data_IF_258430264129
#
_entry.id   IF_258430264129
#
_cell.length_a   1.000
_cell.length_b   1.000
_cell.length_c   1.000
_cell.angle_alpha   90.00
_cell.angle_beta   90.00
_cell.angle_gamma   90.00
#
_symmetry.space_group_name_H-M   'P 1'
#
loop_
_entity.id
_entity.type
_entity.pdbx_description
1 polymer ?
#
# COMPACT_ATOMS: atom_id res chain seq x y z
N UNK A 1 -2.09 7.58 -11.56
CA UNK A 1 -1.59 6.43 -12.25
C UNK A 1 -2.25 5.34 -12.97
N UNK A 2 -3.40 4.68 -12.05
CA UNK A 2 -3.64 3.53 -12.69
C UNK A 2 -4.59 4.02 -14.38
N UNK A 3 -5.13 4.92 -13.84
CA UNK A 3 -6.02 5.29 -15.16
C UNK A 3 -5.06 6.19 -16.31
N UNK A 4 -3.60 6.94 -15.66
CA UNK A 4 -3.37 7.23 -17.04
C UNK A 4 -2.02 6.54 -17.53
N UNK A 5 -1.71 5.43 -17.04
CA UNK A 5 -1.48 4.42 -17.38
C UNK A 5 -2.14 3.61 -18.40
N UNK A 6 -3.59 3.34 -18.24
CA UNK A 6 -4.24 2.79 -18.67
C UNK A 6 -4.77 3.48 -20.26
N UNK A 7 -5.01 4.61 -20.10
CA UNK A 7 -5.16 5.52 -21.49
C UNK A 7 -4.14 5.26 -21.99
N UNK A 8 -2.77 5.28 -21.52
CA UNK A 8 -2.05 6.10 -22.69
C UNK A 8 -1.35 4.18 -23.40
N UNK A 9 -1.61 3.44 -22.35
CA UNK A 9 -1.16 2.28 -23.14
C UNK A 9 -2.89 1.73 -24.75
N UNK A 10 -3.65 2.43 -23.70
CA UNK A 10 -4.93 1.62 -24.90
C UNK A 10 -4.67 2.92 -25.81
N UNK A 11 -4.71 3.85 -25.98
CA UNK A 11 -4.50 4.96 -26.95
C UNK A 11 -3.59 5.29 -27.49
N UNK A 12 -2.30 5.37 -26.79
CA UNK A 12 -1.07 5.42 -27.77
C UNK A 12 -0.63 4.12 -28.12
N UNK A 13 -0.54 2.96 -27.24
CA UNK A 13 0.18 1.81 -28.04
C UNK A 13 -0.73 0.95 -28.30
N UNK A 14 -1.89 0.61 -28.02
CA UNK A 14 -2.72 -0.64 -28.72
C UNK A 14 -3.55 -0.18 -29.49
N UNK A 15 -4.04 1.04 -29.78
CA UNK A 15 -5.28 1.28 -30.68
C UNK A 15 -4.50 1.72 -32.31
N UNK A 16 -3.82 2.51 -32.15
CA UNK A 16 -2.86 2.95 -33.64
C UNK A 16 -2.09 1.17 -33.94
N UNK A 17 -1.64 0.35 -33.00
CA UNK A 17 -0.76 -0.89 -33.29
C UNK A 17 -2.02 -1.99 -33.86
N UNK A 18 -3.26 -2.43 -33.60
CA UNK A 18 -3.76 -2.97 -33.54
C UNK A 18 -4.86 -2.76 -34.46
N UNK A 19 -5.06 -1.58 -35.16
CA UNK A 19 -6.39 -1.30 -36.04
C UNK A 19 -7.31 -1.89 -35.59
N UNK A 20 -8.21 -1.80 -34.26
CA UNK A 20 -9.44 -2.33 -33.84
C UNK A 20 -9.36 -4.14 -34.76
N UNK A 21 -8.35 -5.09 -34.27
CA UNK A 21 -8.55 -5.98 -34.60
C UNK A 21 -8.85 -7.14 -33.12
N UNK A 22 -9.32 -7.83 -33.57
CA UNK A 22 -10.05 -8.96 -32.53
C UNK A 22 -8.76 -9.00 -32.04
N UNK A 23 -7.61 -9.36 -32.05
CA UNK A 23 -6.53 -9.00 -30.53
C UNK A 23 -6.32 -8.25 -29.87
N UNK A 24 -6.43 -6.86 -30.35
CA UNK A 24 -6.49 -5.59 -29.70
C UNK A 24 -7.78 -5.25 -28.84
N UNK A 25 -8.83 -5.42 -29.08
CA UNK A 25 -9.60 -6.06 -28.20
C UNK A 25 -9.73 -6.34 -27.01
N UNK A 26 -9.28 -7.75 -27.40
CA UNK A 26 -8.84 -8.67 -26.42
C UNK A 26 -7.79 -8.01 -25.28
N UNK A 27 -6.21 -7.73 -25.90
CA UNK A 27 -5.43 -6.87 -25.26
C UNK A 27 -5.87 -5.70 -24.24
N UNK A 28 -7.02 -4.38 -24.98
CA UNK A 28 -7.42 -3.43 -24.17
C UNK A 28 -8.19 -4.06 -23.11
N UNK A 29 -9.60 -5.04 -23.17
CA UNK A 29 -10.38 -5.52 -22.36
C UNK A 29 -9.49 -6.16 -21.79
N UNK A 30 -8.53 -6.98 -21.03
CA UNK A 30 -7.41 -7.29 -20.34
C UNK A 30 -7.11 -5.98 -19.51
N UNK A 31 -6.49 -5.32 -20.09
CA UNK A 31 -6.30 -4.09 -19.46
C UNK A 31 -7.04 -2.79 -19.02
N UNK A 32 -7.91 -3.14 -19.29
CA UNK A 32 -9.45 -2.25 -18.61
C UNK A 32 -10.00 -3.17 -16.98
N UNK A 33 -9.85 -4.21 -17.60
CA UNK A 33 -9.90 -5.82 -16.72
C UNK A 33 -8.98 -5.30 -15.09
N UNK A 34 -8.13 -5.28 -15.31
CA UNK A 34 -7.05 -5.26 -14.52
C UNK A 34 -7.25 -3.94 -13.74
N UNK A 35 -6.88 -2.88 -14.42
CA UNK A 35 -7.47 -1.50 -14.18
C UNK A 35 -8.26 -1.14 -13.51
N UNK A 36 -9.93 -1.55 -13.55
CA UNK A 36 -11.05 -1.70 -12.69
C UNK A 36 -11.37 -2.73 -11.82
N UNK A 37 -10.24 -3.85 -12.05
CA UNK A 37 -10.20 -4.70 -10.76
C UNK A 37 -9.36 -3.87 -9.53
N UNK A 38 -8.34 -3.05 -10.01
CA UNK A 38 -7.63 -1.98 -8.69
C UNK A 38 -8.14 -1.49 -8.10
N UNK A 39 -8.87 -0.50 -9.09
CA UNK A 39 -10.21 0.64 -8.69
C UNK A 39 -10.76 -0.02 -7.87
N UNK A 40 -11.67 -1.32 -8.53
CA UNK A 40 -13.16 -1.76 -6.96
C UNK A 40 -12.26 -1.99 -5.82
N UNK A 41 -10.73 -2.57 -5.61
CA UNK A 41 -10.04 -2.71 -4.34
C UNK A 41 -10.13 -1.69 -3.70
N UNK A 42 -9.09 -0.50 -4.25
CA UNK A 42 -8.86 1.05 -4.02
C UNK A 42 -9.98 1.30 -3.31
N UNK A 43 -11.17 1.79 -4.11
CA UNK A 43 -12.81 1.99 -3.45
C UNK A 43 -12.80 1.16 -2.07
N UNK A 44 -12.85 -0.59 -2.05
CA UNK A 44 -13.20 -1.12 -0.92
C UNK A 44 -12.42 -0.37 0.22
N UNK A 45 -11.28 -0.26 -0.11
CA UNK A 45 -9.83 -0.33 0.75
C UNK A 45 -10.47 1.37 1.68
N UNK A 46 -10.87 2.24 0.73
CA UNK A 46 -11.37 3.57 1.12
C UNK A 46 -12.04 2.98 2.01
N UNK A 47 -13.41 2.59 2.10
CA UNK A 47 -14.72 2.61 2.47
C UNK A 47 -15.20 1.73 3.52
N UNK A 48 -13.97 0.40 3.55
CA UNK A 48 -14.63 -0.95 4.54
C UNK A 48 -13.73 -0.07 5.83
N UNK A 49 -14.50 -0.25 6.95
CA UNK A 49 -13.65 -0.38 8.53
C UNK A 49 -12.72 -0.91 8.69
N UNK A 50 -11.56 -0.22 9.07
CA UNK A 50 -10.38 -1.03 9.56
C UNK A 50 -10.29 -1.79 10.62
N UNK A 51 -11.05 -1.94 11.33
CA UNK A 51 -11.53 -1.95 12.67
C UNK A 51 -11.43 -1.16 13.72
N UNK A 52 -12.56 -0.35 13.53
CA UNK A 52 -12.55 0.70 14.45
C UNK A 52 -12.92 0.31 16.15
N UNK A 53 -12.34 0.74 17.47
CA UNK A 53 -12.67 0.89 18.51
C UNK A 53 -13.76 1.25 19.02
N UNK A 54 -14.64 1.54 19.68
CA UNK A 54 -15.47 2.13 20.71
C UNK A 54 -14.69 3.00 21.15
N UNK A 55 -15.01 4.37 21.36
CA UNK A 55 -14.36 5.19 22.91
C UNK A 55 -15.27 5.63 23.65
N UNK A 56 -14.61 6.31 24.64
CA UNK A 56 -15.44 6.53 25.62
C UNK A 56 -16.45 5.31 26.64
N UNK A 57 -15.41 4.29 26.42
CA UNK A 57 -15.55 3.05 27.53
C UNK A 57 -15.20 3.10 28.64
N UNK A 58 -14.31 4.04 29.11
CA UNK A 58 -14.32 4.29 30.36
C UNK A 58 -13.98 5.44 30.84
N UNK A 59 -14.09 5.85 32.24
CA UNK A 59 -14.46 6.76 33.08
C UNK A 59 -12.65 7.70 32.99
N UNK A 60 -12.69 8.94 33.30
CA UNK A 60 -11.49 9.17 32.99
C UNK A 60 -10.77 9.15 34.70
N UNK A 61 -11.50 8.43 35.24
CA UNK A 61 -10.88 7.62 36.87
C UNK A 61 -10.76 6.56 36.63
N UNK A 62 -11.41 5.93 35.49
CA UNK A 62 -10.63 4.53 35.40
C UNK A 62 -9.22 4.54 34.78
N UNK A 63 -9.29 5.51 34.07
CA UNK A 63 -8.50 5.38 32.67
C UNK A 63 -7.05 6.06 33.82
N UNK A 64 -7.18 7.01 34.57
CA UNK A 64 -5.99 7.13 35.35
C UNK A 64 -5.70 6.56 36.26
N UNK A 65 -7.17 5.12 36.83
CA UNK A 65 -6.26 4.00 37.65
C UNK A 65 -5.72 3.41 37.25
N UNK A 66 -5.77 2.93 35.92
CA UNK A 66 -4.74 2.43 35.09
C UNK A 66 -3.43 2.61 34.57
N UNK A 67 -3.57 4.02 34.37
CA UNK A 67 -1.97 4.39 33.90
C UNK A 67 -1.30 4.59 35.06
N UNK A 68 -1.78 4.74 36.28
CA UNK A 68 -0.96 4.53 37.57
C UNK A 68 -0.57 3.23 38.01
N UNK A 69 -1.04 2.31 37.21
CA UNK A 69 -0.92 0.59 37.64
C UNK A 69 -0.29 0.23 36.91
N UNK A 70 0.00 0.86 35.51
CA UNK A 70 0.80 0.24 34.55
C UNK A 70 2.74 0.48 34.88
N UNK A 71 2.29 1.12 36.25
CA UNK A 71 4.13 1.60 36.66
C UNK A 71 4.42 0.59 37.45
N UNK A 72 4.19 -0.26 37.92
CA UNK A 72 3.71 -1.80 38.61
C UNK A 72 3.49 -3.47 37.76
N UNK A 73 3.15 -3.21 37.03
CA UNK A 73 2.39 -4.30 36.23
C UNK A 73 3.31 -5.02 35.15
N UNK A 74 3.98 -6.11 35.01
CA UNK A 74 4.74 -6.61 33.77
C UNK A 74 3.83 -7.10 32.22
N UNK A 75 2.50 -6.81 32.55
CA UNK A 75 1.82 -6.94 31.55
C UNK A 75 0.39 -5.79 31.44
N UNK A 76 0.81 -4.74 31.64
CA UNK A 76 -0.66 -3.57 31.72
C UNK A 76 -1.42 -3.76 30.78
N UNK A 77 -2.66 -4.15 31.04
CA UNK A 77 -3.79 -3.80 30.49
C UNK A 77 -3.74 -2.45 29.66
N UNK A 78 -2.94 -1.97 28.46
CA UNK A 78 -2.79 -0.29 28.03
C UNK A 78 -4.29 -0.04 27.76
N UNK A 79 -4.24 1.53 28.08
CA UNK A 79 -5.75 2.31 28.16
C UNK A 79 -5.19 3.40 26.51
N UNK A 80 -5.81 3.75 25.99
CA UNK A 80 -5.98 5.04 25.10
C UNK A 80 -6.52 6.21 25.96
N UNK A 81 -5.42 7.02 26.40
CA UNK A 81 -5.68 8.35 27.06
C UNK A 81 -6.71 9.04 25.97
N UNK A 82 -6.73 9.55 24.82
CA UNK A 82 -7.54 9.89 23.69
C UNK A 82 -8.74 9.14 23.28
N UNK A 83 -8.38 8.15 23.29
CA UNK A 83 -10.27 7.18 23.69
C UNK A 83 -10.63 6.85 24.44
N UNK A 84 -9.99 7.06 25.58
CA UNK A 84 -10.57 6.76 27.22
C UNK A 84 -11.48 5.08 27.04
N UNK A 85 -10.32 4.10 26.66
CA UNK A 85 -11.01 2.99 26.19
C UNK A 85 -9.85 1.96 25.99
N UNK A 86 -10.03 0.66 26.71
CA UNK A 86 -9.10 -0.39 26.67
C UNK A 86 -8.49 -0.48 25.06
N UNK A 87 -6.89 -0.75 25.24
CA UNK A 87 -5.89 -0.84 23.74
C UNK A 87 -5.29 -2.43 24.06
N UNK A 88 -6.12 -3.39 23.92
CA UNK A 88 -5.56 -4.73 23.85
C UNK A 88 -4.42 -4.56 22.61
N UNK A 89 -3.52 -5.84 22.74
CA UNK A 89 -2.71 -6.05 22.24
C UNK A 89 -2.76 -5.67 20.58
N UNK A 90 -1.73 -4.93 19.90
CA UNK A 90 -1.95 -4.72 18.57
C UNK A 90 -3.02 -3.91 17.98
N UNK A 91 -3.72 -2.71 19.01
CA UNK A 91 -4.52 -1.70 18.72
C UNK A 91 -3.72 -0.61 18.83
N UNK A 92 -3.61 0.32 17.74
CA UNK A 92 -2.96 1.57 17.55
C UNK A 92 -4.05 2.80 17.74
N UNK A 93 -3.26 3.51 18.01
CA UNK A 93 -4.67 5.58 17.95
C UNK A 93 -3.72 5.96 17.12
N UNK A 94 -4.52 6.19 15.67
CA UNK A 94 -4.25 7.05 14.92
C UNK A 94 -4.35 8.09 14.63
N UNK A 95 -3.61 8.86 14.97
CA UNK A 95 -3.65 10.72 15.31
C UNK A 95 -4.45 11.47 13.97
N UNK A 96 -3.92 10.90 12.74
CA UNK A 96 -4.69 11.41 11.80
C UNK A 96 -6.35 11.31 11.52
N UNK A 97 -6.66 9.69 12.13
CA UNK A 97 -8.19 9.51 12.04
C UNK A 97 -9.03 9.62 13.31
N UNK A 98 -8.03 9.91 14.48
CA UNK A 98 -8.41 10.07 15.61
C UNK A 98 -9.03 9.35 16.18
N UNK A 99 -8.96 8.06 16.14
CA UNK A 99 -9.42 6.28 16.63
C UNK A 99 -8.54 5.29 16.71
N UNK A 100 -8.64 4.68 17.69
CA UNK A 100 -8.03 3.14 17.65
C UNK A 100 -8.60 2.11 17.09
N UNK A 101 -7.59 1.48 16.29
CA UNK A 101 -7.78 0.30 14.94
C UNK A 101 -6.96 -0.73 15.68
N UNK A 102 -7.41 -1.99 15.02
CA UNK A 102 -7.37 -3.29 15.58
C UNK A 102 -6.25 -3.47 14.66
N UNK A 103 -5.35 -4.40 14.89
CA UNK A 103 -4.21 -4.89 13.94
C UNK A 103 -3.73 -3.69 13.31
N UNK A 104 -3.42 -2.21 13.37
CA UNK A 104 -3.17 -1.58 12.90
C UNK A 104 -2.09 -0.94 12.37
N UNK A 105 -1.95 -1.50 10.66
CA UNK A 105 -0.76 -1.26 9.74
C UNK A 105 -0.31 -0.03 10.18
N UNK A 106 -0.74 0.70 9.27
CA UNK A 106 -0.31 1.95 9.09
C UNK A 106 -1.63 2.88 8.54
N UNK A 107 -1.53 4.34 8.75
CA UNK A 107 -2.61 5.28 8.17
C UNK A 107 -2.10 5.59 6.72
N UNK A 108 -2.94 4.96 5.82
CA UNK A 108 -2.49 5.36 4.11
C UNK A 108 -3.10 6.85 3.41
N UNK A 109 -2.57 7.51 3.18
CA UNK A 109 -2.75 8.57 2.60
C UNK A 109 -3.90 8.51 1.25
N UNK A 110 -2.76 7.51 0.83
CA UNK A 110 -3.64 7.66 -0.73
C UNK A 110 -4.89 6.69 -0.77
N UNK A 111 -5.55 5.78 0.03
CA UNK A 111 -6.69 5.58 0.59
C UNK A 111 -7.96 6.46 1.43
N UNK A 112 -6.77 7.75 1.87
CA UNK A 112 -7.66 8.08 3.64
C UNK A 112 -8.34 7.24 4.31
N UNK A 113 -7.57 6.39 4.69
CA UNK A 113 -7.86 5.58 5.83
C UNK A 113 -6.85 4.55 6.32
N UNK A 114 -6.97 4.22 7.41
CA UNK A 114 -6.60 3.56 8.11
C UNK A 114 -6.06 1.78 7.67
N UNK A 115 -5.06 1.07 7.26
CA UNK A 115 -5.06 -0.23 7.26
C UNK A 115 -4.91 -1.35 8.43
N UNK A 116 -5.89 -1.87 8.99
CA UNK A 116 -5.88 -2.41 9.48
C UNK A 116 -6.82 -3.97 9.55
N UNK A 117 -7.06 -4.57 10.49
CA UNK A 117 -7.87 -6.14 10.35
C UNK A 117 -8.92 -6.43 9.90
N UNK A 118 -9.75 -5.75 8.87
CA UNK A 118 -10.57 -5.77 8.22
C UNK A 118 -10.22 -5.75 7.01
N UNK A 119 -9.71 -4.19 6.34
CA UNK A 119 -9.45 -3.83 5.29
C UNK A 119 -8.24 -4.39 4.68
N UNK A 120 -7.22 -4.90 5.32
CA UNK A 120 -6.01 -4.99 4.64
C UNK A 120 -6.30 -6.07 3.50
N UNK A 121 -6.74 -7.05 3.90
CA UNK A 121 -7.24 -8.09 2.62
C UNK A 121 -7.30 -7.41 1.10
N UNK A 122 -8.38 -6.01 1.01
CA UNK A 122 -8.58 -5.34 0.14
C UNK A 122 -7.17 -4.60 -0.42
N UNK A 123 -6.47 -4.15 0.67
CA UNK A 123 -5.21 -3.84 0.17
C UNK A 123 -4.25 -4.10 -0.43
N UNK A 124 -3.83 -5.46 -0.11
CA UNK A 124 -2.99 -6.34 -0.64
C UNK A 124 -3.67 -6.58 -2.23
N UNK A 125 -5.24 -7.48 -2.60
CA UNK A 125 -5.50 -6.85 -3.80
C UNK A 125 -5.58 -6.09 -4.64
N UNK A 126 -5.40 -4.67 -4.26
CA UNK A 126 -5.22 -3.46 -4.56
C UNK A 126 -3.64 -3.43 -5.50
N UNK A 127 -2.58 -3.92 -3.84
CA UNK A 127 -1.36 -3.80 -4.26
C UNK A 127 -1.51 -5.22 -6.08
N UNK A 128 -1.84 -6.27 -5.38
CA UNK A 128 -1.75 -7.19 -6.50
C UNK A 128 -1.98 -6.89 -8.13
N UNK A 129 -3.01 -6.27 -7.99
CA UNK A 129 -4.18 -5.89 -9.39
C UNK A 129 -2.83 -4.73 -9.93
N UNK A 130 -2.46 -4.04 -8.87
CA UNK A 130 -1.28 -2.77 -9.59
C UNK A 130 -0.49 -3.39 -10.75
N UNK A 131 0.15 -4.37 -9.58
CA UNK A 131 2.00 -4.71 -10.14
C UNK A 131 1.11 -5.58 -11.31
N UNK A 132 0.21 -6.08 -11.57
CA UNK A 132 -0.46 -6.86 -12.50
C UNK A 132 -0.20 -5.70 -13.74
N UNK A 133 -1.39 -5.12 -13.23
CA UNK A 133 -1.40 -3.65 -14.41
C UNK A 133 -0.55 -3.10 -15.52
N UNK A 134 0.51 -3.00 -13.82
CA UNK A 134 1.95 -2.27 -14.40
C UNK A 134 2.85 -3.08 -15.29
N UNK A 135 2.73 -4.26 -14.89
CA UNK A 135 3.71 -5.28 -15.93
C UNK A 135 3.37 -5.59 -16.87
N UNK A 136 2.10 -5.86 -17.30
CA UNK A 136 1.12 -5.59 -18.36
C UNK A 136 1.27 -4.83 -19.29
N UNK A 137 1.02 -3.27 -18.81
CA UNK A 137 1.25 -1.91 -19.28
C UNK A 137 3.17 -1.97 -19.77
N UNK A 138 3.56 -2.23 -19.06
CA UNK A 138 5.44 -1.92 -19.53
C UNK A 138 5.47 -3.07 -20.48
N UNK A 139 4.87 -4.41 -20.44
CA UNK A 139 5.22 -5.27 -21.45
C UNK A 139 4.51 -4.83 -22.63
N UNK A 140 3.29 -4.36 -23.08
CA UNK A 140 3.04 -4.34 -24.30
C UNK A 140 4.04 -3.00 -25.12
N UNK A 141 3.97 -1.62 -24.45
CA UNK A 141 4.91 -0.69 -23.96
C UNK A 141 6.16 -1.10 -24.78
N UNK A 142 7.04 -2.02 -24.34
CA UNK A 142 8.40 -2.46 -24.61
C UNK A 142 7.91 -3.34 -26.10
N UNK A 143 6.96 -4.26 -26.04
CA UNK A 143 6.96 -4.85 -27.29
C UNK A 143 7.10 -4.18 -28.84
N UNK A 144 5.91 -3.29 -28.34
CA UNK A 144 5.13 -1.76 -29.51
C UNK A 144 7.03 -1.30 -29.25
N UNK A 145 8.01 -0.39 -28.45
CA UNK A 145 8.95 -0.18 -28.61
C UNK A 145 10.15 -1.00 -29.68
N UNK A 146 10.07 -2.38 -29.79
CA UNK A 146 10.92 -3.37 -29.81
C UNK A 146 10.45 -3.51 -31.59
N UNK A 147 9.31 -3.44 -31.66
CA UNK A 147 8.79 -3.82 -32.94
C UNK A 147 8.72 -2.89 -33.50
N UNK A 148 8.63 -1.44 -33.04
CA UNK A 148 9.53 -0.08 -33.85
C UNK A 148 10.63 0.24 -34.23
N UNK A 149 11.45 0.11 -33.61
CA UNK A 149 13.09 0.04 -33.96
C UNK A 149 13.25 -1.29 -34.64
N UNK A 150 12.39 -2.15 -35.09
CA UNK A 150 12.82 -3.13 -35.97
C UNK A 150 12.87 -3.02 -37.20
N UNK A 151 11.25 -2.69 -37.32
CA UNK A 151 10.65 -2.34 -38.48
C UNK A 151 10.79 -0.98 -39.21
N UNK A 152 11.37 0.16 -37.95
CA UNK A 152 12.05 1.64 -38.62
C UNK A 152 10.73 2.36 -39.18
N UNK A 153 9.35 1.85 -38.03
CA UNK A 153 7.89 2.26 -38.23
C UNK A 153 7.38 2.51 -37.02
N UNK A 154 7.72 4.10 -36.58
CA UNK A 154 7.79 4.57 -35.20
C UNK A 154 7.06 5.94 -35.15
N UNK A 155 6.63 6.49 -36.72
CA UNK A 155 5.78 7.40 -36.93
C UNK A 155 4.37 6.95 -36.52
N UNK A 156 3.65 7.63 -35.78
CA UNK A 156 2.25 7.09 -36.00
C UNK A 156 2.08 8.69 -36.20
N UNK A 157 0.87 8.57 -37.28
CA UNK A 157 0.49 9.97 -38.20
C UNK A 157 -0.68 10.53 -37.03
N UNK A 158 -1.51 10.15 -36.25
CA UNK A 158 -2.00 10.42 -35.44
C UNK A 158 -1.49 11.15 -33.92
N UNK A 159 -0.66 10.27 -33.58
CA UNK A 159 0.23 10.70 -32.26
C UNK A 159 1.55 10.98 -32.14
N UNK A 160 1.98 12.17 -32.58
CA UNK A 160 3.93 12.64 -32.93
C UNK A 160 4.26 12.44 -32.05
N UNK A 161 3.76 12.86 -30.98
CA UNK A 161 4.43 12.71 -29.86
C UNK A 161 4.69 11.45 -28.92
N UNK A 162 3.72 10.41 -29.31
CA UNK A 162 3.36 9.52 -28.47
C UNK A 162 4.55 8.61 -28.20
N UNK A 163 5.97 8.37 -28.76
CA UNK A 163 6.98 8.12 -28.84
C UNK A 163 7.30 8.56 -27.08
N UNK A 164 7.34 10.05 -26.85
CA UNK A 164 8.22 10.53 -25.76
C UNK A 164 6.74 10.35 -24.88
N UNK A 165 5.76 10.41 -24.91
CA UNK A 165 4.86 10.40 -24.18
C UNK A 165 5.11 8.73 -23.62
N UNK A 166 5.20 7.99 -24.34
CA UNK A 166 5.58 6.62 -24.32
C UNK A 166 6.88 6.38 -23.01
N UNK A 167 7.96 7.00 -23.11
CA UNK A 167 9.37 6.81 -23.11
C UNK A 167 8.50 7.48 -21.61
N UNK A 168 8.29 8.57 -21.22
CA UNK A 168 8.32 9.22 -20.16
C UNK A 168 7.43 8.13 -18.97
N UNK A 169 6.78 7.85 -19.71
CA UNK A 169 5.18 7.43 -18.62
C UNK A 169 6.06 5.66 -18.59
N UNK A 170 7.00 5.42 -19.43
CA UNK A 170 7.56 4.14 -18.95
C UNK A 170 8.57 4.14 -17.86
N UNK A 171 9.13 5.68 -17.78
CA UNK A 171 9.73 5.66 -16.59
C UNK A 171 8.89 5.96 -15.38
N UNK A 172 7.93 6.59 -15.02
CA UNK A 172 7.01 6.89 -14.44
C UNK A 172 6.58 5.20 -13.60
N UNK A 173 6.06 4.55 -15.01
CA UNK A 173 5.84 3.44 -14.30
C UNK A 173 6.90 2.13 -14.01
N UNK A 174 8.10 2.52 -14.00
CA UNK A 174 8.61 1.73 -13.35
C UNK A 174 8.88 1.79 -11.93
N UNK A 175 9.86 3.05 -11.84
CA UNK A 175 9.40 4.16 -10.57
C UNK A 175 8.31 3.60 -9.62
N UNK A 176 7.08 3.72 -10.07
CA UNK A 176 5.58 3.15 -8.98
C UNK A 176 5.66 2.16 -9.00
N UNK A 177 6.18 0.94 -10.24
CA UNK A 177 6.18 -0.72 -9.80
C UNK A 177 7.23 -0.90 -8.57
N UNK A 178 8.19 -0.24 -8.71
CA UNK A 178 9.27 -0.14 -7.51
C UNK A 178 8.85 -0.09 -6.06
N UNK A 179 8.03 0.86 -6.12
CA UNK A 179 7.12 1.46 -4.99
C UNK A 179 6.00 0.16 -4.81
N UNK A 180 5.18 -0.11 -5.60
CA UNK A 180 4.16 -0.72 -5.60
C UNK A 180 4.67 -2.33 -4.82
N UNK A 181 5.80 -3.00 -5.19
CA UNK A 181 6.64 -4.53 -4.82
C UNK A 181 7.11 -4.15 -3.85
N UNK A 182 7.63 -3.04 -3.24
CA UNK A 182 8.52 -3.07 -2.00
C UNK A 182 7.30 -2.91 -1.31
N UNK A 183 5.99 -2.12 -1.27
CA UNK A 183 5.02 -2.45 -0.14
C UNK A 183 4.13 -3.20 0.05
N UNK A 184 4.19 -4.39 -1.21
CA UNK A 184 4.00 -5.56 -1.09
C UNK A 184 4.76 -6.75 -0.29
N UNK A 185 5.95 -6.28 -0.62
CA UNK A 185 6.97 -7.26 -0.13
C UNK A 185 6.88 -7.14 1.74
N UNK A 186 6.60 -5.39 2.24
CA UNK A 186 6.13 -5.03 3.17
C UNK A 186 5.27 -5.32 4.16
N UNK A 187 4.51 -6.14 3.54
CA UNK A 187 2.41 -6.37 3.81
C UNK A 187 3.08 -8.29 3.37
N UNK A 188 3.89 -8.59 2.33
CA UNK A 188 4.00 -10.28 2.37
C UNK A 188 4.73 -10.80 4.20
N UNK A 189 5.66 -9.88 4.39
CA UNK A 189 6.23 -9.51 5.51
C UNK A 189 5.37 -9.50 7.31
N UNK A 190 4.63 -8.69 6.82
CA UNK A 190 3.46 -8.15 8.17
C UNK A 190 2.83 -9.50 7.74
N UNK A 191 2.52 -10.49 7.28
CA UNK A 191 1.53 -11.34 7.34
C UNK A 191 2.02 -12.71 7.54
N UNK A 192 3.43 -13.24 7.21
CA UNK A 192 4.33 -13.98 7.21
C UNK A 192 4.48 -14.32 8.61
N UNK A 193 4.84 -12.82 9.67
CA UNK A 193 5.47 -12.75 10.94
C UNK A 193 4.46 -12.77 11.75
N UNK A 194 3.05 -12.61 11.59
CA UNK A 194 1.86 -11.92 12.22
C UNK A 194 1.93 -10.83 12.86
N UNK A 195 2.87 -10.02 12.40
CA UNK A 195 3.27 -8.16 13.20
C UNK A 195 2.91 -7.38 11.93
N UNK A 196 2.28 -6.46 12.29
CA UNK A 196 1.96 -5.39 11.68
C UNK A 196 3.28 -4.25 11.57
N UNK A 197 3.41 -3.48 10.53
CA UNK A 197 4.47 -2.56 10.90
C UNK A 197 5.09 -1.80 11.87
N UNK A 198 3.83 -1.51 12.88
CA UNK A 198 4.04 -0.72 13.74
C UNK A 198 4.55 -1.68 15.10
N UNK A 199 3.97 -3.16 14.87
CA UNK A 199 4.76 -4.07 15.72
C UNK A 199 5.96 -4.49 15.80
N UNK A 200 6.32 -4.17 14.78
CA UNK A 200 8.01 -4.70 13.71
C UNK A 200 8.79 -3.56 14.19
N UNK A 201 8.38 -2.09 13.84
CA UNK A 201 8.89 -1.13 14.84
C UNK A 201 8.85 -1.20 16.03
N UNK A 202 8.68 -1.27 16.81
CA UNK A 202 8.17 -1.27 18.24
C UNK A 202 9.58 -2.54 18.70
N UNK A 203 9.53 -3.90 18.25
CA UNK A 203 9.96 -5.04 18.28
C UNK A 203 12.13 -4.39 17.80
N UNK A 204 12.23 -3.80 16.70
CA UNK A 204 13.36 -2.77 16.58
C UNK A 204 14.06 -2.38 17.53
N UNK A 205 12.99 -1.25 18.17
CA UNK A 205 13.62 0.29 18.91
C UNK A 205 13.55 -0.49 20.12
N UNK A 206 12.93 -1.91 20.89
CA UNK A 206 13.78 -2.44 21.62
C UNK A 206 14.73 -3.31 22.02
N UNK A 207 15.17 -3.78 20.82
CA UNK A 207 16.32 -4.59 20.48
C UNK A 207 17.29 -3.29 20.24
N UNK A 208 17.06 -2.68 20.14
CA UNK A 208 18.19 -1.48 19.45
C UNK A 208 18.67 -0.74 20.96
N UNK A 209 17.77 -0.28 21.78
CA UNK A 209 17.57 -0.18 23.24
C UNK A 209 18.59 -1.32 24.28
N UNK A 210 17.58 -2.28 24.14
CA UNK A 210 19.03 -3.07 25.23
C UNK A 210 20.08 -3.62 24.40
N UNK A 211 20.67 -3.37 22.87
CA UNK A 211 21.57 -3.79 22.48
C UNK A 211 22.56 -2.63 23.43
N UNK A 212 22.05 -0.74 22.93
CA UNK A 212 22.45 -0.54 23.22
C UNK A 212 22.72 -0.31 25.27
N UNK A 213 22.00 -0.66 25.81
CA UNK A 213 22.49 -0.53 27.17
C UNK A 213 23.34 -1.68 27.51
N UNK A 214 23.51 -2.64 26.57
CA UNK A 214 24.59 -4.02 27.13
C UNK A 214 25.77 -3.51 26.83
N UNK A 215 25.92 -2.83 25.44
CA UNK A 215 27.10 -1.93 24.75
C UNK A 215 27.55 -0.77 26.34
N UNK A 216 26.62 0.14 26.44
CA UNK A 216 26.91 0.95 27.73
C UNK A 216 27.43 0.24 28.63
N UNK A 217 27.09 -0.80 29.44
CA UNK A 217 27.84 -1.54 30.07
C UNK A 217 29.08 -1.99 29.99
N UNK A 218 29.19 -2.61 28.98
CA UNK A 218 30.98 -2.99 28.57
C UNK A 218 32.23 -1.58 28.65
N UNK A 219 31.61 -0.75 28.88
CA UNK A 219 31.95 0.77 28.16
C UNK A 219 32.50 1.39 29.47
N UNK A 220 31.59 0.91 30.78
CA UNK A 220 31.76 1.07 32.21
C UNK A 220 32.87 0.35 33.02
N UNK A 221 33.34 -0.79 32.36
CA UNK A 221 34.79 -1.58 33.01
C UNK A 221 35.85 -1.42 32.14
#
# INVERSE_FOLDING_TARGET
>A
MIWMTDYVVTRVVLEPWYEMSLKGYVLIGLMHLLAGSAFACHVRVMFTCPGVRKRNTLTSEEVQKHLDSMSLDLNPTRVCGHCKAYKPNRVHHCRRCNRCVDRMDHHCPWVNNCIGQYNQKYFLLFLFYVILGEMYALALTFTRGYVCVKRKDCEDPIEPMGPLVCIFMTIVSVFFLIFVCTMGCEQYDAIHDDLSAIDRLQHRYVSFLSLSLSLSMYVCV
#
